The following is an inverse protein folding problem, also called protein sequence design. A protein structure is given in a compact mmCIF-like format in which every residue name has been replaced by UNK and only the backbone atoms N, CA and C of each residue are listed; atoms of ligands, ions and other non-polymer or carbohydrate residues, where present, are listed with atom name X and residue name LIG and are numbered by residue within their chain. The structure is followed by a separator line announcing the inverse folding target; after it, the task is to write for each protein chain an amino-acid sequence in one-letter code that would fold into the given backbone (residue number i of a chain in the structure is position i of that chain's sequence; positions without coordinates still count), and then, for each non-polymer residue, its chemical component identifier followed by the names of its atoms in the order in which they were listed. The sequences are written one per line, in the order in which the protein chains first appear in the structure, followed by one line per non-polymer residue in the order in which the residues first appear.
data_IF_714369825922
#
_entry.id   IF_714369825922
#
_cell.length_a   1.000
_cell.length_b   1.000
_cell.length_c   1.000
_cell.angle_alpha   90.00
_cell.angle_beta   90.00
_cell.angle_gamma   90.00
#
_symmetry.space_group_name_H-M   'P 1'
#
loop_
_entity.id
_entity.type
_entity.pdbx_description
1 polymer ?
#
# COMPACT_ATOMS: atom_id res chain seq x y z
N UNK A 1 11.40 48.23 -8.33
CA UNK A 1 10.36 47.84 -6.98
C UNK A 1 9.77 46.74 -7.39
N UNK A 2 9.01 46.70 -8.78
CA UNK A 2 8.57 45.33 -9.57
C UNK A 2 8.94 44.08 -9.72
N UNK A 3 10.14 44.37 -10.72
CA UNK A 3 11.25 43.19 -10.88
C UNK A 3 11.19 42.96 -10.15
N UNK A 4 11.89 43.20 -8.65
CA UNK A 4 12.14 42.61 -7.28
C UNK A 4 11.33 41.36 -7.30
N UNK A 5 9.91 41.65 -7.13
CA UNK A 5 9.00 41.36 -6.53
C UNK A 5 8.48 40.02 -7.72
N UNK A 6 8.72 40.28 -9.15
CA UNK A 6 8.82 38.89 -10.15
C UNK A 6 9.52 38.37 -9.58
N UNK A 7 10.85 38.45 -9.82
CA UNK A 7 12.49 37.73 -9.07
C UNK A 7 11.83 36.84 -8.08
N UNK A 8 11.77 37.52 -6.75
CA UNK A 8 11.10 36.89 -5.69
C UNK A 8 10.08 35.48 -5.70
N UNK A 9 9.24 36.29 -6.89
CA UNK A 9 8.21 35.13 -7.12
C UNK A 9 7.95 34.17 -7.70
N UNK A 10 9.20 34.39 -8.38
CA UNK A 10 9.44 32.98 -9.16
C UNK A 10 10.70 32.24 -8.29
N UNK A 11 11.12 32.90 -7.77
CA UNK A 11 12.28 31.86 -6.71
C UNK A 11 11.68 31.02 -5.66
N UNK A 12 9.70 31.25 -5.06
CA UNK A 12 9.44 30.60 -4.13
C UNK A 12 9.01 29.73 -4.83
N UNK A 13 8.50 30.14 -6.15
CA UNK A 13 7.51 28.75 -7.14
C UNK A 13 8.37 28.07 -7.20
N UNK A 14 9.89 27.83 -7.54
CA UNK A 14 10.82 27.04 -7.77
C UNK A 14 11.33 26.14 -6.83
N UNK A 15 11.06 27.35 -4.99
CA UNK A 15 11.82 26.29 -4.05
C UNK A 15 10.15 25.55 -3.81
N UNK A 16 9.40 25.45 -3.72
CA UNK A 16 7.97 25.05 -3.50
C UNK A 16 7.73 23.61 -4.67
N UNK A 17 8.29 23.53 -5.87
CA UNK A 17 8.45 22.57 -6.74
C UNK A 17 8.77 21.06 -5.82
N UNK A 18 8.23 20.32 -5.11
CA UNK A 18 8.85 18.56 -4.48
C UNK A 18 8.94 18.20 -5.64
N UNK A 19 10.28 17.77 -6.42
CA UNK A 19 10.84 17.17 -7.10
C UNK A 19 10.81 15.91 -6.46
N UNK A 20 10.27 15.03 -6.75
CA UNK A 20 9.76 13.36 -6.19
C UNK A 20 10.75 13.03 -7.15
N UNK A 21 11.88 11.86 -6.63
CA UNK A 21 12.80 11.49 -7.76
C UNK A 21 12.28 10.48 -8.08
N UNK A 22 12.09 9.65 -9.39
CA UNK A 22 12.10 8.67 -10.11
C UNK A 22 13.27 7.65 -9.71
N UNK A 23 12.50 6.36 -9.48
CA UNK A 23 12.92 5.35 -9.32
C UNK A 23 12.01 4.47 -10.08
N UNK A 24 12.56 3.08 -10.98
CA UNK A 24 12.60 1.98 -11.69
C UNK A 24 11.70 1.27 -10.20
N UNK A 25 10.72 0.94 -10.78
CA UNK A 25 9.83 0.57 -10.06
C UNK A 25 10.92 -1.48 -9.58
N UNK A 26 10.41 -1.82 -8.42
CA UNK A 26 10.93 -2.94 -7.75
C UNK A 26 13.01 -2.92 -7.82
N UNK A 27 13.08 -1.29 -8.42
CA UNK A 27 14.53 -1.46 -8.05
C UNK A 27 15.32 -1.09 -6.61
N UNK A 28 16.58 -1.43 -6.45
CA UNK A 28 17.18 -1.28 -4.74
C UNK A 28 17.40 -0.10 -4.49
N UNK A 29 17.40 0.73 -5.50
CA UNK A 29 17.36 2.78 -4.89
C UNK A 29 15.65 2.77 -4.59
N UNK A 30 14.88 2.25 -5.09
CA UNK A 30 13.60 2.58 -4.31
C UNK A 30 13.34 1.92 -3.24
N UNK A 31 13.86 0.67 -2.81
CA UNK A 31 13.84 0.28 -1.10
C UNK A 31 14.56 1.38 -0.60
N UNK A 32 15.85 1.64 -1.03
CA UNK A 32 16.92 2.92 0.28
C UNK A 32 15.92 3.74 0.88
N UNK A 33 15.62 4.27 -1.15
CA UNK A 33 14.88 5.55 -0.71
C UNK A 33 13.17 5.63 0.69
N UNK A 34 12.82 4.35 0.12
CA UNK A 34 12.18 4.25 1.44
C UNK A 34 12.20 3.72 3.03
N UNK A 35 13.24 2.96 2.97
CA UNK A 35 13.76 3.10 4.65
C UNK A 35 14.57 4.71 4.85
N UNK A 36 14.94 5.18 4.07
CA UNK A 36 15.35 6.53 4.26
C UNK A 36 14.71 7.67 5.21
N UNK A 37 13.43 7.14 4.56
CA UNK A 37 12.06 7.95 4.89
C UNK A 37 12.01 7.85 6.64
N UNK A 38 12.13 6.94 7.45
CA UNK A 38 11.56 6.38 8.71
C UNK A 38 10.29 6.19 8.97
N UNK A 39 9.93 5.79 8.13
CA UNK A 39 8.13 5.14 8.22
C UNK A 39 8.66 3.85 9.26
N UNK A 40 7.25 3.58 9.51
CA UNK A 40 6.52 2.78 10.84
C UNK A 40 6.98 1.05 9.95
N UNK A 41 7.60 1.26 9.02
CA UNK A 41 7.61 0.30 7.97
C UNK A 41 9.39 -0.01 7.17
N UNK A 42 9.50 -1.07 7.26
CA UNK A 42 10.66 -1.81 6.42
C UNK A 42 10.64 -2.04 4.80
N UNK A 43 11.36 -1.88 3.64
CA UNK A 43 11.28 -2.62 2.53
C UNK A 43 12.61 -3.39 2.17
N UNK A 44 12.01 -4.02 1.48
CA UNK A 44 13.12 -4.97 0.79
C UNK A 44 12.66 -5.53 -0.15
N UNK A 45 13.01 -6.41 -1.13
CA UNK A 45 12.74 -7.26 -2.67
C UNK A 45 12.08 -8.40 -2.57
N UNK A 46 10.67 -8.59 -2.73
CA UNK A 46 9.71 -9.55 -2.46
C UNK A 46 9.81 -10.27 -4.03
N UNK A 47 10.02 -9.53 -4.96
CA UNK A 47 10.03 -10.25 -6.53
C UNK A 47 11.77 -9.99 -6.47
N UNK A 48 11.91 -11.08 -7.38
CA UNK A 48 13.24 -11.41 -7.79
C UNK A 48 13.97 -10.81 -9.47
N UNK A 49 12.92 -11.31 -10.50
CA UNK A 49 12.79 -10.83 -11.60
C UNK A 49 11.36 -11.37 -11.92
N UNK A 50 10.43 -10.18 -11.67
CA UNK A 50 9.06 -10.05 -11.71
C UNK A 50 9.11 -8.84 -12.76
N UNK A 51 8.37 -9.05 -13.82
CA UNK A 51 8.01 -8.28 -15.02
C UNK A 51 6.98 -7.19 -14.52
N UNK A 52 6.90 -5.88 -14.63
CA UNK A 52 5.81 -5.43 -14.19
C UNK A 52 3.96 -5.48 -14.85
N UNK A 53 4.42 -6.20 -15.60
CA UNK A 53 2.91 -6.68 -16.11
C UNK A 53 2.46 -7.46 -14.93
N UNK A 54 3.22 -8.39 -14.73
CA UNK A 54 3.59 -9.61 -13.56
C UNK A 54 2.82 -8.99 -12.83
N UNK A 55 3.37 -8.17 -11.56
CA UNK A 55 3.02 -7.39 -10.44
C UNK A 55 1.54 -6.92 -10.70
N UNK A 56 1.37 -6.23 -12.26
CA UNK A 56 0.00 -5.32 -12.15
C UNK A 56 -1.09 -6.85 -12.21
N UNK A 57 -0.58 -7.90 -13.00
CA UNK A 57 -1.98 -9.12 -12.54
C UNK A 57 -1.90 -9.39 -11.16
N UNK A 58 -0.99 -9.30 -10.37
CA UNK A 58 -1.52 -9.89 -8.96
C UNK A 58 -2.34 -8.40 -8.05
N UNK A 59 -2.91 -7.50 -9.01
CA UNK A 59 -3.76 -6.81 -8.51
C UNK A 59 -5.08 -6.72 -9.69
N UNK A 60 -5.67 -8.23 -9.05
CA UNK A 60 -6.78 -8.10 -9.85
C UNK A 60 -8.05 -7.33 -9.58
N UNK A 61 -8.41 -7.06 -8.31
CA UNK A 61 -9.43 -6.70 -7.68
C UNK A 61 -10.22 -5.14 -8.81
N UNK A 62 -11.41 -5.11 -9.13
CA UNK A 62 -12.25 -3.52 -9.74
C UNK A 62 -12.56 -3.14 -8.52
N UNK A 63 -12.23 -2.34 -8.37
CA UNK A 63 -13.00 -1.36 -7.08
C UNK A 63 -14.39 -1.07 -7.70
N UNK A 64 -14.83 -0.37 -6.25
CA UNK A 64 -16.61 0.17 -6.95
C UNK A 64 -17.40 -0.72 -8.17
N UNK A 65 -17.39 -1.78 -7.08
CA UNK A 65 -18.25 -2.87 -8.22
C UNK A 65 -19.70 -2.92 -6.92
N UNK A 66 -20.49 -3.78 -7.60
CA UNK A 66 -21.90 -3.89 -7.04
C UNK A 66 -21.71 -4.07 -5.40
N UNK A 67 -22.60 -3.31 -4.48
CA UNK A 67 -22.74 -3.31 -2.84
C UNK A 67 -23.36 -4.28 -2.35
N UNK A 68 -23.56 -5.34 -1.90
CA UNK A 68 -24.22 -6.28 -1.20
C UNK A 68 -24.59 -5.00 -0.01
N UNK A 69 -26.04 -5.76 0.54
CA UNK A 69 -26.99 -4.77 1.67
C UNK A 69 -26.31 -4.93 3.02
N UNK A 70 -26.02 -3.42 3.25
CA UNK A 70 -24.86 -3.57 4.56
C UNK A 70 -25.72 -4.88 5.83
N UNK A 71 -24.74 -5.08 6.48
CA UNK A 71 -24.89 -5.82 7.92
C UNK A 71 -24.87 -5.18 8.67
N UNK A 72 -25.87 -4.56 9.13
CA UNK A 72 -25.68 -3.14 10.85
C UNK A 72 -26.09 -4.09 11.89
N UNK A 73 -26.08 -5.86 12.01
CA UNK A 73 -26.37 -5.99 13.65
C UNK A 73 -25.08 -6.93 13.85
N UNK A 74 -24.24 -6.47 14.43
CA UNK A 74 -23.16 -7.41 15.05
C UNK A 74 -22.33 -6.43 16.54
N UNK A 75 -22.54 -5.75 16.66
CA UNK A 75 -21.91 -4.87 17.99
C UNK A 75 -23.16 -4.12 18.91
N UNK A 76 -23.44 -4.55 19.47
CA UNK A 76 -24.67 -3.99 20.70
C UNK A 76 -23.23 -3.74 22.03
N UNK A 77 -23.54 -4.46 22.85
CA UNK A 77 -22.63 -3.83 24.19
C UNK A 77 -21.56 -5.05 23.93
N UNK A 78 -20.19 -4.83 23.13
CA UNK A 78 -19.30 -6.00 23.12
C UNK A 78 -17.68 -5.12 23.31
N UNK A 79 -17.94 -5.73 24.41
CA UNK A 79 -16.12 -5.05 24.50
C UNK A 79 -15.12 -5.91 23.92
N UNK A 80 -14.48 -4.88 23.06
CA UNK A 80 -13.72 -5.68 22.01
C UNK A 80 -12.10 -5.59 22.70
N UNK A 81 -11.35 -6.82 22.60
CA UNK A 81 -10.28 -6.81 23.30
C UNK A 81 -8.85 -5.62 22.27
N UNK A 82 -8.25 -5.46 23.28
CA UNK A 82 -6.92 -4.53 22.39
C UNK A 82 -6.16 -5.11 21.31
N UNK A 83 -6.34 -5.95 21.28
CA UNK A 83 -5.73 -7.15 20.21
C UNK A 83 -6.31 -8.33 19.97
N UNK A 84 -6.33 -8.96 18.65
CA UNK A 84 -7.03 -10.12 18.37
C UNK A 84 -6.19 -10.85 16.93
N UNK A 85 -6.00 -11.93 17.05
CA UNK A 85 -5.49 -13.20 15.89
C UNK A 85 -6.78 -14.06 15.83
N UNK A 86 -7.62 -14.31 14.72
CA UNK A 86 -8.49 -15.41 14.09
C UNK A 86 -7.84 -16.77 14.24
N UNK A 87 -6.10 -16.79 14.59
CA UNK A 87 -5.60 -18.03 14.15
C UNK A 87 -5.01 -18.57 15.95
N UNK A 88 -5.48 -17.89 16.62
CA UNK A 88 -5.36 -17.89 17.91
C UNK A 88 -6.68 -18.28 18.57
N UNK A 89 -7.53 -17.49 18.32
CA UNK A 89 -9.37 -17.54 18.64
C UNK A 89 -9.48 -19.15 18.53
N UNK A 90 -9.61 -19.37 17.32
CA UNK A 90 -9.68 -20.29 16.61
C UNK A 90 -8.23 -21.67 16.25
N UNK A 91 -8.26 -22.17 17.06
CA UNK A 91 -6.55 -22.95 17.21
C UNK A 91 -6.81 -24.28 15.74
N UNK A 92 -8.42 -24.81 15.99
CA UNK A 92 -8.59 -25.82 15.33
C UNK A 92 -8.86 -25.91 13.93
N UNK A 93 -8.96 -24.57 13.51
CA UNK A 93 -9.14 -24.50 12.34
C UNK A 93 -7.73 -24.13 11.07
N UNK A 94 -7.24 -25.25 10.77
CA UNK A 94 -6.17 -24.96 10.21
C UNK A 94 -6.21 -24.00 8.33
N UNK A 95 -7.41 -23.80 7.90
CA UNK A 95 -7.62 -23.13 6.91
C UNK A 95 -7.34 -21.90 7.18
N UNK A 96 -7.74 -20.96 8.40
CA UNK A 96 -7.11 -19.69 8.98
C UNK A 96 -5.65 -19.40 8.85
N UNK A 97 -4.87 -20.48 9.00
CA UNK A 97 -3.43 -20.58 8.96
C UNK A 97 -2.88 -20.27 7.21
N UNK A 98 -3.67 -21.22 6.19
CA UNK A 98 -3.08 -21.15 4.65
C UNK A 98 -2.69 -19.66 4.39
N UNK A 99 -2.05 -19.80 3.84
CA UNK A 99 -1.69 -18.55 2.51
C UNK A 99 -1.57 -19.02 1.36
N UNK A 100 -2.37 -18.66 0.91
CA UNK A 100 -2.65 -19.56 -0.72
C UNK A 100 -1.98 -18.00 -1.93
N UNK A 101 -1.58 -18.97 -3.15
CA UNK A 101 -1.07 -18.52 -4.53
C UNK A 101 -2.03 -18.39 -5.44
N UNK A 102 -2.23 -17.03 -5.98
CA UNK A 102 -2.82 -16.82 -6.88
C UNK A 102 -2.29 -16.92 -8.50
N UNK A 103 -1.05 -17.11 -8.60
CA UNK A 103 -0.30 -17.48 -9.72
C UNK A 103 -0.39 -16.18 -10.57
N UNK A 104 0.19 -16.42 -11.81
CA UNK A 104 0.16 -15.15 -12.88
C UNK A 104 -1.46 -15.09 -13.28
N UNK A 105 -2.65 -15.36 -12.43
CA UNK A 105 -4.00 -14.56 -12.46
C UNK A 105 -4.34 -13.63 -11.80
N UNK A 106 -5.01 -12.50 -11.73
CA UNK A 106 -5.52 -11.85 -11.03
C UNK A 106 -7.11 -11.63 -10.57
N UNK A 107 -6.66 -13.65 -9.84
CA UNK A 107 -7.71 -13.64 -8.89
C UNK A 107 -8.13 -13.94 -7.58
N UNK A 108 -7.37 -12.55 -7.46
CA UNK A 108 -7.44 -12.55 -5.79
C UNK A 108 -8.91 -11.59 -4.87
N UNK A 109 -9.99 -11.63 -6.03
CA UNK A 109 -11.29 -10.91 -5.83
C UNK A 109 -12.18 -12.38 -4.97
#
# INVERSE_FOLDING_TARGET
MWCSVVILGLFVVLTSARNVPYFPPLSPDLVNYINKLNTTWKAGHNFANADMSYVKTLCGTFLHGPKLPERFEFAGDLVLPESFDSRQQWSNCPTIREIRDQGSCGSCW
#
